data_IF_911579650718
#
_entry.id   IF_911579650718
#
_cell.length_a   1.000
_cell.length_b   1.000
_cell.length_c   1.000
_cell.angle_alpha   90.00
_cell.angle_beta   90.00
_cell.angle_gamma   90.00
#
_symmetry.space_group_name_H-M   'P 1'
#
loop_
_entity.id
_entity.type
_entity.pdbx_description
1 polymer ?
#
# COMPACT_ATOMS: atom_id res chain seq x y z
N UNK A 1 -30.91 20.83 -28.56
CA UNK A 1 -30.36 19.63 -28.23
C UNK A 1 -28.62 20.05 -28.87
N UNK A 2 -28.47 20.91 -29.69
CA UNK A 2 -27.14 21.16 -30.55
C UNK A 2 -26.03 22.11 -28.99
N UNK A 3 -26.72 22.63 -28.41
CA UNK A 3 -25.28 23.24 -27.54
C UNK A 3 -24.87 22.28 -26.93
N UNK A 4 -25.24 21.34 -25.90
CA UNK A 4 -24.56 20.28 -25.41
C UNK A 4 -23.55 19.21 -26.22
N UNK A 5 -23.61 18.80 -27.21
CA UNK A 5 -23.20 18.26 -28.72
C UNK A 5 -21.69 19.10 -28.68
N UNK A 6 -21.93 20.11 -28.83
CA UNK A 6 -21.10 21.38 -29.06
C UNK A 6 -20.06 21.05 -27.34
N UNK A 7 -20.52 21.18 -26.65
CA UNK A 7 -19.65 21.14 -25.34
C UNK A 7 -18.75 20.09 -25.11
N UNK A 8 -19.83 18.84 -25.33
CA UNK A 8 -18.52 17.45 -25.30
C UNK A 8 -17.69 17.57 -26.42
N UNK A 9 -17.87 18.20 -27.81
CA UNK A 9 -17.20 17.53 -28.81
C UNK A 9 -15.46 19.10 -28.39
N UNK A 10 -16.04 20.46 -27.74
CA UNK A 10 -14.76 20.84 -27.08
C UNK A 10 -14.46 20.51 -25.90
N UNK A 11 -14.53 19.50 -25.35
CA UNK A 11 -14.28 18.68 -23.94
C UNK A 11 -13.79 17.41 -24.83
N UNK A 12 -13.32 17.18 -26.07
CA UNK A 12 -12.50 16.28 -27.09
C UNK A 12 -11.71 16.72 -27.47
N UNK A 13 -11.94 17.66 -28.13
CA UNK A 13 -10.95 18.72 -29.03
C UNK A 13 -10.16 19.96 -28.70
N UNK A 14 -9.86 19.86 -27.08
CA UNK A 14 -9.36 19.95 -26.04
C UNK A 14 -7.96 19.18 -26.15
N UNK A 15 -6.73 19.20 -27.08
CA UNK A 15 -5.90 18.59 -27.01
C UNK A 15 -4.89 18.72 -25.80
N UNK A 16 -5.48 18.74 -24.51
CA UNK A 16 -4.83 19.19 -23.32
C UNK A 16 -4.36 17.94 -22.64
N UNK A 17 -5.52 16.93 -22.38
CA UNK A 17 -5.15 15.45 -22.67
C UNK A 17 -4.24 14.31 -22.45
N UNK A 18 -3.30 14.63 -23.47
CA UNK A 18 -2.17 13.71 -24.29
C UNK A 18 -1.06 14.21 -24.29
N UNK A 19 -0.99 15.60 -24.58
CA UNK A 19 0.27 16.25 -24.32
C UNK A 19 0.50 16.76 -23.05
N UNK A 20 -0.49 16.87 -21.96
CA UNK A 20 -0.33 17.24 -20.61
C UNK A 20 0.24 16.20 -19.66
N UNK A 21 -0.28 14.62 -20.29
CA UNK A 21 0.33 13.62 -19.78
C UNK A 21 2.18 13.19 -20.02
N UNK A 22 2.48 13.92 -21.53
CA UNK A 22 3.74 13.57 -21.82
C UNK A 22 4.74 14.61 -21.34
N UNK A 23 3.89 15.79 -20.61
CA UNK A 23 5.23 16.91 -20.29
C UNK A 23 4.93 17.07 -19.14
N UNK A 24 4.05 16.79 -17.95
CA UNK A 24 4.18 16.54 -16.46
C UNK A 24 4.89 15.72 -16.11
N UNK A 25 6.12 16.21 -14.81
CA UNK A 25 6.51 15.37 -14.21
C UNK A 25 5.65 14.10 -13.32
N UNK A 26 4.33 14.15 -13.51
CA UNK A 26 3.48 13.53 -12.24
C UNK A 26 3.36 11.94 -13.39
N UNK A 27 3.10 12.57 -14.70
CA UNK A 27 3.27 11.15 -15.71
C UNK A 27 4.45 10.36 -15.67
N UNK A 28 5.57 10.80 -15.51
CA UNK A 28 6.85 10.07 -15.20
C UNK A 28 6.59 9.47 -13.89
N UNK A 29 6.69 9.80 -12.69
CA UNK A 29 6.26 8.98 -11.70
C UNK A 29 5.29 7.77 -11.61
N UNK A 30 4.43 8.20 -12.12
CA UNK A 30 3.02 7.37 -12.52
C UNK A 30 4.14 6.00 -12.98
N UNK A 31 4.56 6.24 -14.29
CA UNK A 31 5.32 5.31 -15.04
C UNK A 31 6.63 4.40 -14.29
N UNK A 32 7.56 5.32 -13.44
CA UNK A 32 8.26 4.59 -12.50
C UNK A 32 7.89 3.87 -11.21
N UNK A 33 6.46 4.33 -10.38
CA UNK A 33 5.58 3.48 -9.60
C UNK A 33 5.09 2.15 -10.17
N UNK A 34 4.46 2.60 -11.48
CA UNK A 34 3.73 1.45 -11.93
C UNK A 34 4.94 -0.01 -12.46
N UNK A 35 6.23 0.46 -12.92
CA UNK A 35 7.29 0.06 -13.33
C UNK A 35 7.89 -0.89 -11.94
N UNK A 36 8.17 -0.34 -10.72
CA UNK A 36 8.22 -0.89 -9.85
C UNK A 36 7.25 -2.01 -9.46
N UNK A 37 6.00 -2.05 -9.43
CA UNK A 37 4.96 -2.86 -9.16
C UNK A 37 4.88 -4.40 -10.29
N UNK A 38 5.15 -3.90 -11.14
CA UNK A 38 5.67 -5.19 -12.39
C UNK A 38 6.92 -5.58 -12.00
N UNK A 39 8.34 -5.17 -11.61
CA UNK A 39 9.47 -5.47 -11.18
C UNK A 39 9.19 -6.62 -9.90
N UNK A 40 8.50 -6.13 -9.24
CA UNK A 40 7.86 -7.13 -7.87
C UNK A 40 6.94 -8.22 -8.14
N UNK A 41 6.79 -8.12 -9.01
CA UNK A 41 5.72 -9.97 -9.64
C UNK A 41 6.56 -10.35 -9.67
N UNK A 42 7.55 -10.02 -11.16
CA UNK A 42 8.39 -10.90 -11.79
C UNK A 42 9.69 -10.93 -10.85
N UNK A 43 10.05 -10.61 -9.89
CA UNK A 43 10.82 -11.14 -8.88
C UNK A 43 10.50 -12.09 -7.96
N UNK A 44 9.31 -12.07 -7.63
CA UNK A 44 7.90 -12.87 -6.74
C UNK A 44 8.10 -14.28 -7.60
N UNK A 45 7.76 -13.89 -9.01
CA UNK A 45 7.01 -15.44 -9.50
C UNK A 45 9.05 -15.83 -9.64
N UNK A 46 9.66 -15.38 -9.86
CA UNK A 46 11.17 -15.92 -10.13
C UNK A 46 11.74 -16.73 -8.68
N UNK A 47 11.28 -16.08 -7.47
CA UNK A 47 11.07 -17.13 -5.85
C UNK A 47 10.36 -17.88 -5.77
N UNK A 48 9.41 -17.82 -6.39
CA UNK A 48 8.48 -18.64 -6.17
C UNK A 48 8.59 -20.09 -6.75
N UNK A 49 9.11 -19.93 -8.53
CA UNK A 49 9.94 -21.00 -8.96
C UNK A 49 10.62 -21.64 -8.31
N UNK A 50 12.17 -20.90 -7.67
CA UNK A 50 12.87 -21.58 -7.30
C UNK A 50 12.74 -22.09 -5.23
N UNK A 51 11.59 -22.22 -5.49
CA UNK A 51 10.99 -22.53 -3.66
C UNK A 51 11.37 -21.85 -2.77
N UNK A 52 12.46 -20.85 -3.05
CA UNK A 52 12.44 -20.00 -1.52
C UNK A 52 11.53 -19.16 -0.87
N UNK A 53 10.25 -18.38 -1.58
CA UNK A 53 9.26 -17.71 -1.38
C UNK A 53 8.69 -18.63 -0.30
N UNK A 54 8.00 -20.09 -0.36
CA UNK A 54 7.49 -20.95 0.15
C UNK A 54 8.14 -21.74 1.44
N UNK A 55 9.44 -21.16 1.32
CA UNK A 55 10.42 -21.31 2.72
C UNK A 55 10.09 -20.50 3.68
N UNK A 56 10.17 -19.04 3.29
CA UNK A 56 10.59 -17.76 4.24
C UNK A 56 8.43 -17.75 5.09
N UNK A 57 7.44 -17.90 3.58
CA UNK A 57 6.19 -17.84 3.99
C UNK A 57 5.74 -18.82 4.96
N UNK A 58 6.14 -20.29 4.84
CA UNK A 58 6.29 -21.14 5.65
C UNK A 58 6.71 -20.95 7.07
N UNK A 59 8.02 -20.34 7.11
CA UNK A 59 8.37 -20.18 8.31
C UNK A 59 7.92 -18.68 9.34
N UNK A 60 7.36 -17.82 8.31
CA UNK A 60 5.82 -16.60 8.73
C UNK A 60 5.11 -17.24 9.23
N UNK A 61 4.46 -17.92 8.68
CA UNK A 61 3.13 -18.54 8.95
C UNK A 61 3.46 -19.56 10.15
N UNK A 62 4.47 -19.94 10.21
CA UNK A 62 4.31 -21.24 11.96
C UNK A 62 4.82 -20.91 12.43
N UNK A 63 5.89 -19.27 12.84
CA UNK A 63 6.05 -18.44 13.91
C UNK A 63 4.48 -18.02 14.43
N UNK A 64 3.46 -17.19 13.09
CA UNK A 64 2.13 -16.51 13.06
C UNK A 64 1.42 -17.83 14.32
N UNK A 65 1.50 -18.88 13.86
CA UNK A 65 0.45 -20.26 14.35
C UNK A 65 1.06 -20.36 15.73
N UNK A 66 2.30 -20.36 15.95
CA UNK A 66 2.63 -20.37 17.31
C UNK A 66 2.52 -19.05 18.14
N UNK A 67 2.61 -18.09 17.75
CA UNK A 67 2.58 -17.17 18.36
C UNK A 67 1.08 -16.93 19.04
N UNK A 68 -0.08 -16.57 17.70
CA UNK A 68 -1.21 -16.67 17.67
C UNK A 68 -2.18 -17.38 18.10
N UNK A 69 -1.79 -18.65 17.91
CA UNK A 69 -2.49 -19.95 18.09
C UNK A 69 -3.45 -19.70 16.69
N UNK A 70 -3.08 -18.97 15.40
CA UNK A 70 -4.32 -19.07 14.19
C UNK A 70 -4.08 -19.88 13.49
N UNK A 71 -4.76 -20.59 13.06
CA UNK A 71 -5.06 -21.65 11.89
C UNK A 71 -3.62 -21.79 10.84
N UNK A 72 -3.53 -22.99 9.77
CA UNK A 72 -2.97 -22.70 9.11
C UNK A 72 -3.12 -21.77 7.52
N UNK A 73 -4.09 -22.25 7.29
CA UNK A 73 -4.79 -21.69 6.32
C UNK A 73 -4.94 -19.63 6.14
N UNK A 74 -5.14 -19.03 7.59
CA UNK A 74 -5.45 -18.16 7.45
C UNK A 74 -3.61 -17.76 7.47
N UNK A 75 -3.11 -18.35 8.51
CA UNK A 75 -1.49 -17.73 8.51
C UNK A 75 -0.73 -17.94 7.47
N UNK A 76 -1.24 -18.77 6.66
CA UNK A 76 -0.23 -18.59 4.96
C UNK A 76 -0.82 -17.18 4.68
N UNK A 77 -2.12 -17.21 4.29
CA UNK A 77 -2.60 -15.90 3.72
C UNK A 77 -2.07 -15.26 4.24
N UNK A 78 -2.22 -14.56 5.45
CA UNK A 78 -1.55 -13.63 6.23
C UNK A 78 0.02 -13.31 5.69
N UNK A 79 0.81 -14.29 5.83
CA UNK A 79 2.26 -14.72 5.40
C UNK A 79 2.34 -14.10 4.07
N UNK A 80 1.47 -14.50 3.14
CA UNK A 80 1.70 -14.36 1.73
C UNK A 80 1.52 -12.60 1.55
N UNK A 81 0.41 -12.27 2.01
CA UNK A 81 0.04 -10.91 1.89
C UNK A 81 1.19 -9.78 1.71
N UNK A 82 2.12 -10.32 2.73
CA UNK A 82 3.38 -9.58 2.79
C UNK A 82 4.31 -9.50 1.89
N UNK A 83 3.69 -10.44 0.71
CA UNK A 83 4.74 -10.04 -0.84
C UNK A 83 4.29 -10.07 -1.64
N UNK A 84 2.96 -10.77 -1.89
CA UNK A 84 2.10 -11.03 -2.61
C UNK A 84 0.99 -10.46 -2.95
N UNK A 85 0.47 -9.55 -2.19
CA UNK A 85 -0.52 -8.49 -1.81
C UNK A 85 -1.81 -9.48 -1.76
N UNK A 86 -2.89 -8.54 -1.86
CA UNK A 86 -4.64 -9.04 -1.15
C UNK A 86 -5.22 -10.13 -2.29
N UNK A 87 -4.74 -9.51 -3.29
CA UNK A 87 -5.57 -10.46 -4.56
C UNK A 87 -4.74 -12.00 -4.80
N UNK A 88 -3.51 -11.69 -4.81
CA UNK A 88 -2.92 -13.15 -5.06
C UNK A 88 -2.37 -14.01 -3.54
N UNK A 89 -2.71 -13.59 -2.53
CA UNK A 89 -2.06 -14.21 -1.20
C UNK A 89 -3.41 -15.10 -1.17
N UNK A 90 -4.84 -14.80 -1.59
CA UNK A 90 -6.05 -15.96 -1.22
C UNK A 90 -5.66 -16.93 -2.33
N UNK A 91 -5.23 -16.95 -3.26
CA UNK A 91 -4.80 -17.67 -4.67
C UNK A 91 -3.81 -18.62 -3.90
N UNK A 92 -3.34 -18.74 -3.32
CA UNK A 92 -2.18 -20.01 -2.44
C UNK A 92 -3.04 -20.50 -2.22
N UNK A 93 -4.46 -20.29 -1.54
CA UNK A 93 -4.62 -20.80 -0.02
C UNK A 93 -5.92 -21.11 -0.99
N UNK A 94 -6.31 -21.38 -2.09
CA UNK A 94 -8.17 -21.60 -3.12
C UNK A 94 -8.55 -22.37 -2.83
N UNK A 95 -7.82 -24.35 -2.56
CA UNK A 95 -8.45 -25.01 -2.36
C UNK A 95 -8.98 -25.51 -0.94
N UNK A 96 -8.26 -24.69 -0.31
CA UNK A 96 -8.73 -24.45 1.72
C UNK A 96 -9.85 -23.53 1.79
N UNK A 97 -10.17 -22.66 0.99
CA UNK A 97 -10.87 -21.59 0.89
C UNK A 97 -12.61 -22.22 1.27
N UNK A 98 -13.02 -23.37 0.49
CA UNK A 98 -14.07 -23.80 0.86
C UNK A 98 -14.13 -25.01 2.25
N UNK A 99 -13.30 -24.88 2.66
CA UNK A 99 -13.33 -25.43 4.18
C UNK A 99 -13.30 -24.73 5.55
N UNK A 100 -12.62 -23.38 4.85
CA UNK A 100 -12.90 -22.25 6.28
C UNK A 100 -13.62 -22.20 6.66
N UNK A 101 -13.54 -21.73 8.24
CA UNK A 101 -14.90 -21.64 9.06
C UNK A 101 -14.85 -19.84 8.60
N UNK A 102 -15.95 -19.21 9.26
CA UNK A 102 -16.19 -17.40 8.94
C UNK A 102 -15.35 -17.21 9.18
N UNK A 103 -14.69 -16.92 10.62
CA UNK A 103 -13.54 -16.70 11.11
C UNK A 103 -12.61 -16.27 10.43
N UNK A 104 -11.58 -17.61 9.84
CA UNK A 104 -10.60 -17.83 8.56
C UNK A 104 -11.12 -17.16 7.61
N UNK A 105 -12.07 -17.10 7.44
CA UNK A 105 -12.02 -16.04 6.01
C UNK A 105 -12.28 -14.80 6.19
N UNK A 106 -12.71 -14.68 7.78
CA UNK A 106 -12.55 -12.57 7.99
C UNK A 106 -11.08 -12.44 8.12
N UNK A 107 -10.45 -13.32 8.73
CA UNK A 107 -8.87 -12.91 8.76
C UNK A 107 -8.37 -12.80 7.48
N UNK A 108 -8.83 -13.59 6.13
CA UNK A 108 -8.20 -13.73 4.95
C UNK A 108 -8.46 -12.26 4.51
N UNK A 109 -10.26 -12.05 4.60
CA UNK A 109 -10.14 -10.53 4.18
C UNK A 109 -9.34 -9.08 4.76
N UNK A 110 -9.59 -9.78 5.74
CA UNK A 110 -9.31 -8.01 6.71
C UNK A 110 -7.56 -7.87 6.12
N UNK A 111 -6.80 -9.39 6.68
CA UNK A 111 -5.11 -9.31 6.52
C UNK A 111 -4.99 -8.83 5.21
N UNK A 112 -5.98 -9.13 3.88
CA UNK A 112 -5.72 -8.12 2.46
C UNK A 112 -5.59 -6.79 2.63
N UNK A 113 -6.88 -6.07 3.15
CA UNK A 113 -6.54 -5.01 3.69
C UNK A 113 -5.54 -4.28 4.37
N UNK A 114 -5.32 -4.51 5.72
CA UNK A 114 -5.20 -4.00 7.22
C UNK A 114 -3.48 -4.60 7.25
N UNK A 115 -3.23 -5.83 6.33
CA UNK A 115 -2.10 -6.64 6.66
C UNK A 115 -1.92 -7.37 7.92
N UNK A 116 -3.02 -7.37 8.87
CA UNK A 116 -2.80 -7.74 11.01
C UNK A 116 -3.75 -8.19 11.05
N UNK A 117 -3.72 -10.13 10.99
CA UNK A 117 -4.24 -10.81 11.43
C UNK A 117 -5.13 -10.96 12.57
N UNK A 118 -3.96 -10.20 13.15
CA UNK A 118 -4.60 -10.06 15.27
C UNK A 118 -5.89 -9.38 15.48
N UNK A 119 -6.32 -8.61 14.36
CA UNK A 119 -6.97 -7.48 14.62
C UNK A 119 -8.58 -7.92 14.21
N UNK A 120 -8.15 -8.73 13.17
CA UNK A 120 -9.46 -9.18 12.71
C UNK A 120 -10.21 -11.07 13.45
N UNK A 121 -8.90 -10.76 14.36
CA UNK A 121 -9.47 -12.09 15.40
C UNK A 121 -9.65 -11.60 16.46
N UNK A 122 -9.54 -10.43 17.19
CA UNK A 122 -10.32 -9.52 18.15
C UNK A 122 -11.95 -8.96 17.92
N UNK A 123 -11.84 -9.09 16.55
CA UNK A 123 -13.53 -8.28 16.13
C UNK A 123 -14.15 -9.51 15.90
N UNK A 124 -13.74 -10.39 15.11
CA UNK A 124 -14.93 -11.90 15.01
C UNK A 124 -13.93 -13.12 15.36
N UNK A 125 -14.06 -13.69 16.93
CA UNK A 125 -12.84 -14.67 17.29
C UNK A 125 -13.46 -15.99 17.12
N UNK A 126 -12.82 -16.97 16.86
CA UNK A 126 -12.78 -18.67 16.48
C UNK A 126 -13.65 -18.82 17.39
N UNK A 127 -14.89 -19.48 16.55
CA UNK A 127 -16.36 -20.51 17.43
C UNK A 127 -15.85 -21.06 17.22
N UNK A 128 -15.62 -21.94 15.76
CA UNK A 128 -15.51 -23.36 15.13
C UNK A 128 -14.31 -24.36 15.26
N UNK A 129 -14.35 -24.81 15.13
CA UNK A 129 -13.14 -25.78 14.80
C UNK A 129 -12.53 -25.89 13.68
N UNK A 130 -11.28 -25.53 13.57
CA UNK A 130 -10.82 -25.49 11.78
C UNK A 130 -10.51 -26.92 10.91
N UNK A 131 -11.02 -27.13 9.89
CA UNK A 131 -11.05 -28.27 9.21
C UNK A 131 -9.54 -27.98 8.11
N UNK A 132 -8.86 -26.85 8.19
CA UNK A 132 -7.50 -26.62 7.61
C UNK A 132 -6.56 -27.05 8.57
N UNK A 133 -5.89 -28.30 8.35
CA UNK A 133 -4.27 -28.78 8.86
C UNK A 133 -3.28 -28.36 8.48
N UNK A 134 -2.16 -28.31 8.80
CA UNK A 134 -0.62 -27.82 8.40
C UNK A 134 -0.55 -28.77 7.30
N UNK A 135 -1.29 -30.19 7.14
CA UNK A 135 -1.04 -31.04 6.53
C UNK A 135 -1.70 -30.75 4.53
N UNK A 136 -2.64 -29.84 5.03
CA UNK A 136 -3.20 -29.78 3.73
C UNK A 136 -2.51 -28.28 3.15
N UNK A 137 -1.82 -27.55 3.60
CA UNK A 137 -0.98 -26.50 2.92
C UNK A 137 0.46 -27.25 2.77
N UNK A 138 0.61 -28.11 2.76
CA UNK A 138 1.74 -28.96 2.52
C UNK A 138 1.45 -29.65 1.09
N UNK A 139 -0.12 -29.67 0.65
CA UNK A 139 -0.64 -30.19 -0.65
C UNK A 139 -0.47 -29.22 -1.37
N UNK A 140 -0.42 -28.05 -1.27
CA UNK A 140 -0.92 -26.69 -2.13
C UNK A 140 -0.03 -26.92 -3.57
N UNK A 141 -0.14 -27.00 -4.65
CA UNK A 141 0.52 -27.35 -5.83
C UNK A 141 2.02 -26.33 -5.99
N UNK A 142 2.98 -26.88 -5.81
CA UNK A 142 4.18 -25.98 -6.35
C UNK A 142 3.88 -25.38 -8.05
N UNK A 143 4.99 -24.31 -8.20
CA UNK A 143 4.76 -23.61 -9.64
C UNK A 143 5.14 -24.81 -10.82
N UNK A 144 4.22 -24.61 -11.12
CA UNK A 144 3.89 -25.46 -12.34
C UNK A 144 4.99 -25.29 -13.29
N UNK A 145 5.39 -23.98 -13.55
CA UNK A 145 6.73 -23.51 -14.74
C UNK A 145 7.72 -24.39 -14.75
N UNK A 146 8.33 -24.68 -16.00
CA UNK A 146 8.85 -25.43 -16.68
C UNK A 146 10.64 -24.68 -16.87
N UNK A 147 10.64 -23.43 -16.99
CA UNK A 147 12.04 -22.89 -16.84
C UNK A 147 11.92 -21.52 -15.83
N UNK A 148 13.11 -21.45 -15.27
CA UNK A 148 12.94 -19.42 -14.60
C UNK A 148 12.51 -18.58 -15.99
N UNK A 149 13.13 -18.49 -16.93
CA UNK A 149 12.01 -17.72 -17.97
C UNK A 149 10.59 -17.70 -18.28
N UNK A 150 10.86 -19.30 -18.09
CA UNK A 150 9.14 -18.94 -17.82
C UNK A 150 8.32 -18.57 -16.85
N UNK A 151 8.50 -18.94 -15.73
CA UNK A 151 8.09 -18.43 -14.61
C UNK A 151 8.13 -16.46 -14.70
N UNK A 152 9.31 -15.93 -15.09
CA UNK A 152 9.49 -14.51 -15.50
C UNK A 152 8.57 -13.95 -16.13
N UNK A 153 8.00 -14.93 -17.98
CA UNK A 153 7.23 -14.08 -18.98
C UNK A 153 6.24 -14.17 -17.94
N UNK A 154 5.64 -15.24 -17.57
CA UNK A 154 4.28 -15.88 -17.32
C UNK A 154 3.98 -14.72 -16.16
N UNK A 155 4.81 -14.49 -15.08
CA UNK A 155 4.34 -13.24 -14.31
C UNK A 155 4.26 -12.28 -14.62
N UNK A 156 5.06 -11.71 -15.51
CA UNK A 156 5.07 -10.11 -16.34
C UNK A 156 3.92 -10.25 -17.46
N UNK A 157 3.18 -11.41 -18.01
CA UNK A 157 2.11 -11.58 -18.72
C UNK A 157 0.40 -11.42 -17.71
N UNK A 158 0.66 -12.43 -16.47
CA UNK A 158 -0.40 -11.74 -15.41
C UNK A 158 -0.59 -10.29 -14.87
N UNK A 159 0.60 -9.58 -14.86
CA UNK A 159 0.91 -8.41 -14.25
C UNK A 159 -0.04 -7.51 -15.47
N UNK A 160 -0.30 -7.73 -16.62
CA UNK A 160 -0.69 -7.10 -17.61
C UNK A 160 -2.50 -6.50 -17.24
N UNK A 161 -3.42 -7.43 -17.00
CA UNK A 161 -4.34 -7.80 -17.12
C UNK A 161 -4.69 -6.87 -15.33
N UNK A 162 -3.79 -6.90 -14.23
CA UNK A 162 -3.79 -6.76 -13.03
C UNK A 162 -3.45 -4.96 -12.78
N UNK A 163 -2.63 -4.85 -13.99
CA UNK A 163 -2.53 -2.85 -13.85
C UNK A 163 -3.33 -2.70 -14.80
N UNK A 164 -4.02 -3.16 -16.10
CA UNK A 164 -5.09 -2.87 -16.82
C UNK A 164 -6.01 -2.37 -15.77
N UNK A 165 -6.60 -3.39 -14.54
CA UNK A 165 -7.56 -3.21 -13.43
C UNK A 165 -7.26 -2.47 -12.84
N UNK A 166 -6.33 -2.10 -12.72
CA UNK A 166 -5.76 -0.84 -11.63
C UNK A 166 -5.83 0.62 -12.33
N UNK A 167 -5.56 0.56 -13.45
CA UNK A 167 -5.27 1.47 -14.15
C UNK A 167 -7.02 2.18 -14.59
N UNK A 168 -7.87 1.40 -14.92
CA UNK A 168 -8.97 1.52 -15.42
C UNK A 168 -10.27 1.88 -14.39
N UNK A 169 -9.79 1.23 -13.30
CA UNK A 169 -10.39 1.42 -11.81
C UNK A 169 -9.91 3.10 -11.40
N UNK A 170 -8.48 3.17 -11.33
CA UNK A 170 -7.95 4.53 -11.09
C UNK A 170 -9.03 5.71 -11.73
N UNK A 171 -8.98 5.81 -12.87
CA UNK A 171 -9.78 6.06 -14.28
C UNK A 171 -11.86 6.77 -13.34
N UNK A 172 -12.03 5.35 -13.45
CA UNK A 172 -12.98 5.57 -12.48
C UNK A 172 -13.36 6.33 -11.13
N UNK A 173 -12.65 5.84 -10.26
CA UNK A 173 -12.73 6.33 -9.39
C UNK A 173 -11.33 7.72 -9.21
N UNK A 174 -11.55 8.85 -10.40
CA UNK A 174 -10.88 10.33 -10.19
C UNK A 174 -12.34 10.96 -10.88
N UNK A 175 -12.89 10.12 -11.89
CA UNK A 175 -14.18 10.37 -12.17
C UNK A 175 -14.98 10.53 -11.56
N UNK A 176 -14.99 9.51 -10.69
CA UNK A 176 -16.29 9.49 -9.29
C UNK A 176 -16.06 10.80 -8.13
N UNK A 177 -14.60 10.62 -7.83
CA UNK A 177 -14.31 12.02 -7.39
C UNK A 177 -14.50 13.10 -7.40
N UNK A 178 -14.44 13.74 -8.68
CA UNK A 178 -14.29 15.29 -9.39
C UNK A 178 -15.97 14.85 -9.07
N UNK A 179 -16.79 13.87 -9.37
CA UNK A 179 -18.23 14.01 -9.62
C UNK A 179 -18.65 14.29 -7.45
N UNK A 180 -18.03 13.82 -6.61
CA UNK A 180 -18.40 13.75 -5.39
C UNK A 180 -17.65 15.53 -5.49
N UNK A 181 -16.72 15.78 -5.32
CA UNK A 181 -16.22 16.92 -5.28
C UNK A 181 -17.13 17.72 -5.88
N UNK A 182 -17.50 17.83 -6.83
CA UNK A 182 -18.53 18.70 -7.28
C UNK A 182 -19.58 19.09 -6.65
N UNK A 183 -20.26 17.62 -6.55
CA UNK A 183 -21.65 17.38 -5.37
C UNK A 183 -21.18 18.10 -4.30
N UNK A 184 -19.63 17.18 -3.33
CA UNK A 184 -19.47 17.98 -2.01
C UNK A 184 -19.32 19.97 -1.78
N UNK A 185 -19.31 20.25 -2.92
CA UNK A 185 -19.06 21.91 -3.38
C UNK A 185 -20.45 22.45 -2.89
N UNK A 186 -21.40 21.76 -3.68
CA UNK A 186 -22.57 22.61 -3.64
C UNK A 186 -22.79 22.28 -2.04
N UNK A 187 -22.82 21.36 -1.24
CA UNK A 187 -22.79 20.81 0.25
C UNK A 187 -21.81 21.82 1.45
N UNK A 188 -21.09 21.95 0.22
CA UNK A 188 -19.91 22.43 1.26
C UNK A 188 -19.20 21.74 2.36
N UNK A 189 -19.29 20.21 2.17
CA UNK A 189 -18.68 19.45 3.45
C UNK A 189 -17.88 18.73 3.29
N UNK A 190 -16.41 19.04 2.60
CA UNK A 190 -15.37 18.07 2.39
C UNK A 190 -14.23 18.01 3.50
N UNK A 191 -14.68 19.55 4.48
CA UNK A 191 -13.76 19.90 5.59
C UNK A 191 -14.34 18.86 6.64
N UNK A 192 -15.75 18.61 6.72
CA UNK A 192 -16.61 18.18 7.98
C UNK A 192 -16.05 16.50 8.10
N UNK A 193 -15.70 15.64 6.99
CA UNK A 193 -15.49 14.31 7.10
C UNK A 193 -13.74 14.47 8.13
N UNK A 194 -12.90 15.41 7.56
CA UNK A 194 -11.74 15.43 9.28
C UNK A 194 -11.88 16.03 10.10
N UNK A 195 -13.07 16.76 10.36
CA UNK A 195 -13.42 17.09 11.69
C UNK A 195 -14.16 15.53 12.43
N UNK A 196 -14.77 14.63 11.63
CA UNK A 196 -15.09 13.82 12.31
C UNK A 196 -14.01 12.66 12.99
N UNK A 197 -12.91 12.79 12.45
CA UNK A 197 -11.27 11.94 12.50
C UNK A 197 -10.64 12.48 13.28
N UNK A 198 -10.96 13.95 13.98
CA UNK A 198 -9.88 14.59 15.13
C UNK A 198 -9.53 13.37 16.30
N UNK A 199 -10.89 12.82 16.59
CA UNK A 199 -10.76 12.08 18.17
C UNK A 199 -10.03 10.80 17.75
N UNK A 200 -9.96 10.19 16.16
CA UNK A 200 -9.16 9.29 16.60
C UNK A 200 -7.53 9.72 16.46
N UNK A 201 -7.39 10.66 15.63
CA UNK A 201 -6.26 11.06 15.45
C UNK A 201 -5.52 11.45 16.65
N UNK A 202 -6.48 11.62 17.54
CA UNK A 202 -5.77 12.03 19.23
C UNK A 202 -5.62 10.53 20.02
N UNK A 203 -6.28 9.78 19.74
CA UNK A 203 -6.55 8.26 20.24
C UNK A 203 -5.31 8.13 20.18
N UNK A 204 -4.95 8.09 18.59
CA UNK A 204 -3.42 7.58 18.20
C UNK A 204 -2.05 8.01 18.72
N UNK A 205 -2.44 9.31 19.42
CA UNK A 205 -1.47 9.77 20.37
C UNK A 205 -1.09 10.87 19.75
N UNK A 206 -1.18 11.64 18.67
CA UNK A 206 -1.36 12.72 17.65
C UNK A 206 -1.33 13.66 18.91
N UNK A 207 -0.09 14.85 18.53
CA UNK A 207 -0.48 16.02 19.46
C UNK A 207 -1.33 16.90 19.11
N UNK A 208 -2.06 17.28 20.14
CA UNK A 208 -3.09 18.56 19.89
C UNK A 208 -3.45 19.05 19.05
N UNK A 209 -2.13 19.52 18.70
CA UNK A 209 -2.06 20.66 17.37
C UNK A 209 -2.08 20.34 16.18
N UNK A 210 -1.44 19.09 15.96
CA UNK A 210 -1.41 18.43 14.94
C UNK A 210 -2.37 17.18 14.22
N UNK A 211 -3.72 16.93 15.28
CA UNK A 211 -4.67 16.55 15.44
C UNK A 211 -5.41 16.59 14.14
N UNK A 212 -5.39 17.82 13.30
CA UNK A 212 -6.13 18.01 12.23
C UNK A 212 -5.90 17.68 10.94
N UNK A 213 -4.33 17.96 10.82
CA UNK A 213 -3.66 17.88 10.07
C UNK A 213 -3.94 16.09 9.42
N UNK A 214 -3.38 15.24 10.32
CA UNK A 214 -3.49 13.79 10.50
C UNK A 214 -4.55 13.28 10.51
N UNK A 215 -5.55 14.41 11.50
CA UNK A 215 -7.23 13.39 11.02
C UNK A 215 -7.80 14.01 9.16
N UNK A 216 -7.35 14.69 8.91
CA UNK A 216 -7.38 14.89 7.23
C UNK A 216 -6.56 13.67 6.59
N UNK A 217 -5.17 13.87 7.01
CA UNK A 217 -4.46 12.50 6.03
C UNK A 217 -5.58 11.31 6.36
N UNK A 218 -5.71 10.78 7.47
CA UNK A 218 -6.73 9.23 7.85
C UNK A 218 -7.63 9.71 6.65
N UNK A 219 -8.90 10.49 6.83
CA UNK A 219 -9.78 11.11 5.86
C UNK A 219 -9.88 10.52 4.42
N UNK A 220 -8.45 11.19 3.63
CA UNK A 220 -8.28 10.96 2.36
C UNK A 220 -8.07 9.57 2.14
N UNK A 221 -7.46 9.10 3.23
CA UNK A 221 -6.63 7.12 3.18
C UNK A 221 -7.91 6.44 2.89
N UNK A 222 -8.54 7.18 3.80
CA UNK A 222 -10.20 6.22 4.00
C UNK A 222 -11.16 6.17 2.95
N UNK A 223 -11.33 7.50 2.83
CA UNK A 223 -12.82 8.15 1.60
C UNK A 223 -12.15 7.90 0.11
N UNK A 224 -10.70 8.26 -0.04
CA UNK A 224 -10.03 8.49 -1.30
C UNK A 224 -9.19 7.30 -1.83
N UNK A 225 -7.76 7.59 -1.30
CA UNK A 225 -7.07 6.75 -1.66
C UNK A 225 -5.59 6.41 -0.58
N UNK A 226 -5.07 5.86 -0.17
CA UNK A 226 -3.77 5.64 0.07
C UNK A 226 -2.78 6.90 -0.30
N UNK A 227 -3.06 6.55 -1.72
CA UNK A 227 -1.82 6.93 -2.80
C UNK A 227 -1.97 8.95 -2.57
N UNK A 228 -2.94 9.92 -2.40
CA UNK A 228 -3.21 10.73 -2.95
C UNK A 228 -2.93 11.26 -1.23
N UNK A 229 -3.40 10.20 0.31
CA UNK A 229 -3.16 10.20 1.27
C UNK A 229 -1.60 10.74 1.43
N UNK A 230 -0.59 9.63 0.81
CA UNK A 230 1.02 9.50 0.97
C UNK A 230 1.33 11.10 0.05
N UNK A 231 0.50 11.85 -1.00
CA UNK A 231 0.69 12.83 -1.58
C UNK A 231 0.98 14.31 -0.82
N UNK A 232 -0.02 14.32 -0.37
CA UNK A 232 -0.34 15.38 0.62
C UNK A 232 0.57 15.22 1.99
N UNK A 233 0.79 14.02 2.18
CA UNK A 233 1.85 13.70 3.30
C UNK A 233 3.02 14.29 3.19
N UNK A 234 3.35 13.90 1.81
CA UNK A 234 5.38 14.55 1.20
C UNK A 234 5.12 16.25 1.12
N UNK A 235 4.14 16.49 0.91
CA UNK A 235 3.88 18.13 0.73
C UNK A 235 4.37 18.90 2.20
N UNK A 236 3.57 17.74 3.30
CA UNK A 236 3.65 17.99 4.80
C UNK A 236 4.97 17.88 4.92
N UNK A 237 5.49 17.02 4.83
CA UNK A 237 7.69 16.30 5.15
C UNK A 237 7.90 17.59 4.32
N UNK A 238 8.02 18.23 3.50
CA UNK A 238 8.58 19.34 2.41
C UNK A 238 8.56 20.54 3.47
N UNK A 239 7.45 21.39 3.58
CA UNK A 239 7.23 22.02 4.08
C UNK A 239 8.07 22.20 5.96
N UNK A 240 7.38 20.48 6.52
CA UNK A 240 7.93 20.78 7.94
C UNK A 240 9.74 20.70 8.10
N UNK A 241 10.71 20.18 6.85
CA UNK A 241 11.94 20.74 6.71
C UNK A 241 12.35 22.00 6.75
N UNK A 242 11.72 22.91 5.83
CA UNK A 242 11.16 24.62 6.73
C UNK A 242 10.68 24.83 7.80
N UNK A 243 10.37 23.94 8.77
CA UNK A 243 10.11 23.84 10.12
C UNK A 243 11.16 23.69 11.13
N UNK A 244 11.60 22.83 10.63
CA UNK A 244 12.95 22.08 11.43
C UNK A 244 14.16 22.71 11.08
N UNK A 245 14.26 23.94 9.84
CA UNK A 245 15.74 24.47 9.97
C UNK A 245 15.17 25.89 10.62
N UNK A 246 13.94 26.22 11.19
CA UNK A 246 13.78 27.50 11.94
C UNK A 246 13.80 27.64 13.21
N UNK A 247 13.40 26.27 13.81
CA UNK A 247 13.56 25.33 15.73
C UNK A 247 15.04 25.10 15.48
N UNK A 248 16.06 25.09 15.25
CA UNK A 248 17.17 24.84 16.09
C UNK A 248 18.29 25.82 14.81
N UNK A 249 18.53 27.26 14.97
CA UNK A 249 19.67 27.63 14.83
C UNK A 249 20.37 27.15 15.00
N UNK A 250 21.30 26.45 15.99
CA UNK A 250 22.54 26.29 16.48
C UNK A 250 22.34 24.51 15.87
N UNK A 251 21.78 23.79 15.08
CA UNK A 251 22.42 22.87 14.44
C UNK A 251 22.85 23.11 12.64
N UNK A 252 22.42 23.99 12.48
CA UNK A 252 22.69 24.63 10.82
C UNK A 252 24.51 25.16 11.14
N UNK A 253 24.56 25.76 11.74
CA UNK A 253 26.34 25.68 12.21
C UNK A 253 27.72 24.63 12.35
N UNK A 254 26.80 23.73 13.09
CA UNK A 254 27.53 22.17 13.15
C UNK A 254 27.78 21.63 12.11
N UNK A 255 26.71 21.43 11.15
CA UNK A 255 26.91 21.37 9.30
C UNK A 255 27.43 21.61 8.64
N UNK A 256 27.82 23.01 8.64
CA UNK A 256 29.05 24.01 7.85
C UNK A 256 30.08 23.85 8.24
N UNK A 257 30.53 23.78 9.58
CA UNK A 257 31.42 23.67 10.41
C UNK A 257 32.52 22.13 9.97
N UNK A 258 31.33 21.13 9.72
CA UNK A 258 32.33 19.56 9.37
C UNK A 258 32.28 19.38 8.06
N UNK A 259 31.22 20.36 7.03
CA UNK A 259 31.55 20.49 5.63
C UNK A 259 33.35 20.92 5.45
N UNK A 260 33.75 21.89 5.89
CA UNK A 260 34.75 22.70 5.41
C UNK A 260 36.05 22.76 6.66
N UNK A 261 35.70 21.65 7.83
CA UNK A 261 36.76 21.00 8.21
C UNK A 261 37.07 19.55 8.45
N UNK A 262 37.70 18.96 7.38
CA UNK A 262 38.70 17.42 7.61
C UNK A 262 39.27 17.67 8.77
N UNK A 263 39.04 17.90 10.37
CA UNK A 263 39.31 18.16 11.13
C UNK A 263 39.35 16.52 12.27
N UNK A 264 40.70 15.69 12.35
CA UNK A 264 40.47 14.54 13.29
C UNK A 264 39.80 14.84 14.47
N UNK A 265 39.21 13.45 15.34
CA UNK A 265 38.22 13.90 16.32
C UNK A 265 39.36 13.62 17.47
N UNK A 266 38.42 14.51 18.65
CA UNK A 266 40.19 14.62 19.65
C UNK A 266 40.30 12.99 20.07
N UNK A 267 39.67 12.20 20.01
CA UNK A 267 40.10 11.24 21.00
C UNK A 267 41.44 10.34 20.01
N UNK A 268 41.84 10.90 18.84
CA UNK A 268 43.10 10.37 18.36
C UNK A 268 44.50 11.41 18.69
N UNK A 269 43.90 12.19 19.42
CA UNK A 269 45.70 12.77 19.84
C UNK A 269 45.96 12.88 20.90
N UNK A 270 45.16 11.35 21.71
CA UNK A 270 45.93 10.87 22.73
C UNK A 270 47.19 9.34 22.89
N UNK A 271 47.30 9.33 21.69
CA UNK A 271 47.96 8.40 21.01
C UNK A 271 49.18 8.64 20.25
N UNK A 272 49.88 9.69 20.75
CA UNK A 272 51.30 9.45 20.13
C UNK A 272 52.45 10.21 21.03
#
# INVERSE_FOLDING_TARGET
>A
MGWWLSSIRLAWETDLGISVIQRSRSGIRLWESLRGAFLRIQVISILYYWGVMQVIVKWVAGVMQFAMGTTAGESLNAAGNIFIGQTEAPLMIKPLLSHMTKSELHAVMTGGFATVAAMAKLLYPETEQSKTTVKDVQKLPKSTEVNFVAAAANGASQSIALVANVAVNLIAFVSLLAFVDGALTWFGHRLICSYLLIPLAFIMGVEPRDCRHVAELIGVKTFLNEFIAYIDLSKLIKNSDTWMSTKTPELRDIKHLDEHQGARTPLEARRK
#
